data_IF_815002837437
#
_entry.id   IF_815002837437
#
_cell.length_a   1.000
_cell.length_b   1.000
_cell.length_c   1.000
_cell.angle_alpha   90.00
_cell.angle_beta   90.00
_cell.angle_gamma   90.00
#
_symmetry.space_group_name_H-M   'P 1'
#
loop_
_entity.id
_entity.type
_entity.pdbx_description
1 polymer ?
#
# COMPACT_ATOMS: atom_id res chain seq x y z
N UNK A 1 -9.00 -14.45 4.74
CA UNK A 1 -9.11 -13.55 3.47
C UNK A 1 -7.26 -13.47 3.55
N UNK A 2 -7.05 -14.12 2.17
CA UNK A 2 -5.18 -13.54 2.41
C UNK A 2 -4.50 -12.75 1.70
N UNK A 3 -3.88 -12.02 2.03
CA UNK A 3 -2.62 -10.69 2.05
C UNK A 3 -1.53 -11.08 2.22
N UNK A 4 -0.66 -10.53 0.98
CA UNK A 4 0.51 -10.92 1.32
C UNK A 4 1.42 -9.55 0.78
N UNK A 5 2.16 -8.91 1.72
CA UNK A 5 3.04 -7.38 1.92
C UNK A 5 4.07 -7.89 0.44
N UNK A 6 4.22 -7.35 -0.32
CA UNK A 6 5.00 -7.46 -1.15
C UNK A 6 6.28 -6.84 -1.36
N UNK A 7 6.39 -5.48 -0.69
CA UNK A 7 6.86 -4.33 -0.13
C UNK A 7 6.37 -3.67 0.77
N UNK A 8 7.69 -2.95 1.06
CA UNK A 8 6.86 -1.85 1.98
C UNK A 8 8.03 -0.76 1.37
N UNK A 9 8.66 -0.67 0.64
CA UNK A 9 9.09 0.26 -0.25
C UNK A 9 8.61 0.87 -1.43
N UNK A 10 7.40 0.92 -1.47
CA UNK A 10 6.77 1.23 -3.08
C UNK A 10 6.07 2.15 -3.01
N UNK A 11 6.74 2.95 -4.19
CA UNK A 11 6.62 4.60 -4.47
C UNK A 11 5.71 4.82 -5.60
N UNK A 12 5.47 5.92 -6.26
CA UNK A 12 4.60 5.68 -7.93
C UNK A 12 5.38 6.40 -8.68
N UNK A 13 7.10 6.19 -8.45
CA UNK A 13 8.11 7.14 -9.28
C UNK A 13 9.16 7.43 -8.70
N UNK A 14 10.26 7.58 -9.10
CA UNK A 14 11.57 8.44 -8.72
C UNK A 14 10.94 9.92 -7.61
N UNK A 15 9.90 10.62 -8.36
CA UNK A 15 9.45 11.93 -8.24
C UNK A 15 8.92 11.86 -6.71
N UNK A 16 8.05 10.59 -6.61
CA UNK A 16 7.32 10.39 -4.73
C UNK A 16 7.87 9.88 -3.89
N UNK A 17 8.60 10.18 -2.81
CA UNK A 17 8.77 10.21 -1.93
C UNK A 17 8.32 9.21 -0.66
N UNK A 18 7.31 9.62 -0.99
CA UNK A 18 6.26 8.73 -0.10
C UNK A 18 6.48 7.41 -0.06
N UNK A 19 7.19 6.46 0.30
CA UNK A 19 7.39 4.93 0.48
C UNK A 19 6.15 4.51 1.17
N UNK A 20 5.17 3.94 -0.01
CA UNK A 20 4.29 3.02 0.89
C UNK A 20 4.50 1.47 1.44
N UNK A 21 3.39 1.07 1.46
CA UNK A 21 3.81 -0.56 1.11
C UNK A 21 2.82 -1.12 0.12
N UNK A 22 3.18 -2.20 -0.60
CA UNK A 22 2.60 -2.99 -2.14
C UNK A 22 1.71 -4.45 -1.37
N UNK A 23 0.73 -4.55 -1.45
CA UNK A 23 0.22 -5.69 -0.86
C UNK A 23 -0.77 -6.48 -1.72
N UNK A 24 -1.14 -8.16 -2.05
CA UNK A 24 -1.33 -8.36 -2.47
C UNK A 24 -2.91 -9.06 -1.90
N UNK A 25 -3.52 -8.49 -2.76
CA UNK A 25 -4.82 -9.25 -2.38
C UNK A 25 -5.54 -10.25 -3.01
N UNK A 26 -6.43 -11.61 -2.67
CA UNK A 26 -7.26 -12.54 -4.07
C UNK A 26 -7.65 -11.43 -4.86
N UNK A 27 -7.90 -10.07 -4.48
CA UNK A 27 -8.89 -9.64 -5.64
C UNK A 27 -8.49 -8.52 -6.56
N UNK A 28 -7.20 -7.79 -5.56
CA UNK A 28 -6.68 -6.97 -6.25
C UNK A 28 -5.19 -6.70 -5.68
N UNK A 29 -4.44 -5.70 -5.95
CA UNK A 29 -3.18 -5.49 -5.81
C UNK A 29 -3.55 -4.04 -5.40
N UNK A 30 -2.98 -3.78 -4.15
CA UNK A 30 -3.19 -2.26 -3.08
C UNK A 30 -2.10 -2.09 -2.68
N UNK A 31 -1.72 -0.75 -2.63
CA UNK A 31 -0.89 0.21 -2.68
C UNK A 31 -1.24 0.65 -1.33
N UNK A 32 -1.20 0.99 -0.44
CA UNK A 32 -1.00 1.62 0.92
C UNK A 32 0.30 2.63 1.03
N UNK A 33 -0.03 4.10 0.30
CA UNK A 33 1.16 5.02 0.61
C UNK A 33 1.20 5.14 2.30
N UNK A 34 2.25 4.90 2.74
CA UNK A 34 2.30 5.62 4.46
C UNK A 34 2.51 7.14 3.74
N UNK A 35 2.04 7.88 4.84
CA UNK A 35 1.88 9.38 4.70
C UNK A 35 3.66 9.32 5.27
N UNK A 36 4.32 9.95 4.21
CA UNK A 36 5.60 10.61 4.47
C UNK A 36 5.48 10.96 5.51
N UNK A 37 6.80 11.56 6.44
CA UNK A 37 6.75 12.91 7.23
C UNK A 37 7.00 14.36 6.67
N UNK A 38 5.65 13.98 6.33
CA UNK A 38 5.24 15.94 6.56
C UNK A 38 4.46 15.90 7.77
N UNK A 39 5.03 15.64 8.72
CA UNK A 39 5.33 16.13 10.51
C UNK A 39 6.50 17.24 10.57
N UNK A 40 6.51 17.88 9.58
CA UNK A 40 7.93 18.81 9.86
C UNK A 40 7.48 20.33 9.48
N UNK A 41 7.28 20.98 10.94
CA UNK A 41 6.70 22.10 10.94
C UNK A 41 5.24 22.90 10.79
N UNK A 42 4.42 22.37 11.52
CA UNK A 42 3.02 23.02 11.98
C UNK A 42 2.95 22.70 13.55
N UNK A 43 3.81 22.98 14.52
CA UNK A 43 3.87 23.28 15.76
C UNK A 43 4.97 23.70 16.68
N UNK A 44 5.53 25.18 15.99
CA UNK A 44 6.46 25.78 16.09
C UNK A 44 4.77 27.25 16.30
N UNK A 45 4.51 27.29 17.40
CA UNK A 45 3.56 28.36 17.75
C UNK A 45 1.73 27.78 18.78
N UNK A 46 1.91 28.15 19.71
CA UNK A 46 0.76 28.17 20.83
C UNK A 46 -0.12 27.66 21.36
N UNK A 47 0.16 27.34 22.68
CA UNK A 47 -0.68 27.50 23.22
C UNK A 47 -2.58 27.55 22.76
N UNK A 48 -2.95 26.28 23.55
CA UNK A 48 -4.64 26.59 23.76
C UNK A 48 -5.84 25.95 22.54
N UNK A 49 -5.96 24.70 22.94
CA UNK A 49 -7.86 24.57 22.73
C UNK A 49 -7.93 23.63 23.13
N UNK A 50 -9.06 23.63 24.30
CA UNK A 50 -10.21 22.54 25.21
C UNK A 50 -10.99 22.27 24.04
N UNK A 51 -11.73 20.85 24.19
CA UNK A 51 -12.81 20.58 23.48
C UNK A 51 -13.02 20.11 22.17
N UNK A 52 -13.86 18.70 22.79
CA UNK A 52 -14.69 18.18 21.18
C UNK A 52 -14.59 17.18 20.97
N UNK A 53 -14.83 15.53 20.88
CA UNK A 53 -15.41 15.04 19.97
C UNK A 53 -15.28 13.43 20.42
N UNK A 54 -15.94 12.62 21.34
CA UNK A 54 -16.69 11.31 21.19
C UNK A 54 -16.78 10.75 19.83
N UNK A 55 -16.08 9.87 19.24
CA UNK A 55 -16.14 8.74 18.21
C UNK A 55 -15.07 7.70 17.60
N UNK A 56 -13.98 8.15 17.83
CA UNK A 56 -12.84 7.81 16.87
C UNK A 56 -11.76 6.32 17.74
N UNK A 57 -11.85 6.40 18.88
CA UNK A 57 -11.06 5.34 19.77
C UNK A 57 -11.43 4.27 20.01
N UNK A 58 -12.58 3.10 18.85
CA UNK A 58 -12.65 1.94 18.98
C UNK A 58 -12.14 1.14 17.76
N UNK A 59 -11.54 1.92 17.01
CA UNK A 59 -11.24 1.73 15.55
C UNK A 59 -9.62 1.12 15.87
N UNK A 60 -8.87 1.76 16.07
CA UNK A 60 -7.67 2.00 16.18
C UNK A 60 -6.84 0.70 17.00
N UNK A 61 -7.63 0.43 17.68
CA UNK A 61 -6.86 -0.56 18.72
C UNK A 61 -6.63 -1.98 17.88
N UNK A 62 -7.48 -2.74 17.26
CA UNK A 62 -7.39 -3.63 16.38
C UNK A 62 -6.05 -3.96 15.14
N UNK A 63 -5.99 -3.07 15.07
CA UNK A 63 -4.47 -2.94 13.76
C UNK A 63 -2.94 -2.56 14.58
N UNK A 64 -2.90 -2.24 16.02
CA UNK A 64 -2.01 -1.45 16.38
C UNK A 64 -1.22 -2.63 17.25
N UNK A 65 -1.53 -3.73 16.72
CA UNK A 65 -0.83 -4.90 17.09
C UNK A 65 -0.39 -5.94 15.97
N UNK A 66 -1.00 -5.29 14.84
CA UNK A 66 -0.76 -6.35 13.73
C UNK A 66 0.87 -6.10 13.17
N UNK A 67 1.87 -6.92 13.49
CA UNK A 67 3.20 -6.79 13.85
C UNK A 67 3.44 -6.75 12.12
N UNK A 68 3.99 -5.93 11.37
CA UNK A 68 4.22 -5.60 10.05
C UNK A 68 4.81 -7.22 9.37
N UNK A 69 4.09 -7.67 8.80
CA UNK A 69 4.91 -8.69 8.37
C UNK A 69 6.12 -8.38 7.37
N UNK A 70 6.96 -9.38 7.23
CA UNK A 70 7.95 -9.22 6.02
C UNK A 70 7.42 -9.46 5.34
N UNK A 71 8.46 -8.50 4.13
CA UNK A 71 8.22 -9.20 2.72
C UNK A 71 8.11 -10.29 2.22
N UNK A 72 7.23 -10.39 1.51
CA UNK A 72 6.66 -11.87 0.95
C UNK A 72 5.94 -12.71 2.02
N UNK A 73 5.81 -12.41 3.11
CA UNK A 73 5.13 -13.33 3.82
C UNK A 73 3.89 -13.16 3.53
N UNK A 74 2.71 -14.07 3.51
CA UNK A 74 1.08 -14.29 3.77
C UNK A 74 0.82 -14.56 4.89
N UNK A 75 -0.50 -13.87 5.11
CA UNK A 75 -0.73 -13.15 6.33
C UNK A 75 -2.53 -13.71 6.16
N UNK A 76 -2.97 -14.58 6.97
CA UNK A 76 -4.62 -14.48 6.90
C UNK A 76 -5.28 -13.45 7.76
N UNK A 77 -5.86 -12.58 7.30
CA UNK A 77 -6.73 -11.51 8.12
C UNK A 77 -7.86 -11.66 7.82
N UNK A 78 -8.91 -11.41 9.04
CA UNK A 78 -10.03 -11.05 8.88
C UNK A 78 -10.64 -9.97 7.52
N UNK A 79 -11.31 -10.13 6.61
CA UNK A 79 -11.93 -9.02 6.25
C UNK A 79 -12.58 -7.71 6.76
N UNK A 80 -13.07 -7.95 7.47
CA UNK A 80 -12.92 -6.37 8.27
C UNK A 80 -12.16 -6.13 8.75
N UNK A 81 -10.65 -6.45 9.35
CA UNK A 81 -9.47 -5.88 9.82
C UNK A 81 -9.19 -5.60 8.87
N UNK A 82 -8.65 -6.07 7.45
CA UNK A 82 -8.14 -5.60 6.26
C UNK A 82 -9.00 -4.61 5.42
N UNK A 83 -10.34 -4.40 5.13
CA UNK A 83 -11.11 -2.92 5.23
C UNK A 83 -11.00 -1.65 6.28
N UNK A 84 -10.59 -1.86 7.41
CA UNK A 84 -10.50 -1.33 8.23
C UNK A 84 -8.89 -0.74 8.58
N UNK A 85 -7.77 -1.00 8.22
CA UNK A 85 -6.67 -1.06 7.98
C UNK A 85 -6.14 -0.15 6.76
N UNK A 86 -6.96 -0.48 5.99
CA UNK A 86 -7.50 0.44 4.29
C UNK A 86 -7.68 1.86 4.52
N UNK A 87 -9.10 1.81 5.01
CA UNK A 87 -9.93 2.79 5.19
C UNK A 87 -9.03 3.73 6.55
N UNK A 88 -8.54 3.52 7.41
CA UNK A 88 -7.75 4.58 7.61
C UNK A 88 -6.53 4.88 7.27
N UNK A 89 -6.25 5.45 6.13
CA UNK A 89 -5.28 5.26 5.29
C UNK A 89 -5.56 5.98 4.27
N UNK A 90 -4.89 7.12 4.21
CA UNK A 90 -4.93 8.40 3.07
C UNK A 90 -4.71 8.00 1.73
N UNK A 91 -3.33 7.38 1.54
CA UNK A 91 -3.23 7.60 0.53
C UNK A 91 -2.98 5.72 -0.29
N UNK A 92 -4.19 5.54 -0.46
CA UNK A 92 -4.56 3.88 -0.62
C UNK A 92 -5.11 3.97 -2.64
N UNK A 93 -4.18 2.93 -3.08
CA UNK A 93 -4.62 2.93 -4.32
C UNK A 93 -4.74 1.02 -4.46
N UNK A 94 -5.44 1.19 -4.86
CA UNK A 94 -6.67 -0.08 -5.18
C UNK A 94 -6.37 -0.74 -6.88
N UNK A 95 -6.28 -1.33 -7.46
CA UNK A 95 -6.47 -1.95 -8.48
C UNK A 95 -6.53 -3.43 -8.62
N UNK A 96 -8.19 -3.37 -9.09
CA UNK A 96 -8.80 -4.91 -9.05
C UNK A 96 -8.30 -5.87 -10.48
N UNK A 97 -7.71 -6.62 -9.66
CA UNK A 97 -7.86 -7.45 -11.35
C UNK A 97 -8.23 -7.91 -12.49
N UNK A 98 -9.41 -7.96 -12.02
CA UNK A 98 -10.91 -7.76 -13.04
C UNK A 98 -10.83 -6.76 -13.94
N UNK A 99 -10.08 -5.63 -13.53
CA UNK A 99 -10.11 -3.80 -14.30
C UNK A 99 -8.52 -4.04 -14.57
N UNK A 100 -7.74 -4.54 -14.82
CA UNK A 100 -6.61 -4.76 -14.99
C UNK A 100 -6.49 -5.20 -16.66
N UNK A 101 -6.61 -4.41 -17.36
CA UNK A 101 -6.10 -4.67 -19.28
C UNK A 101 -5.04 -5.00 -19.74
N UNK A 102 -4.11 -4.27 -18.77
CA UNK A 102 -2.19 -4.67 -19.23
C UNK A 102 -1.48 -4.29 -17.73
N UNK A 103 -0.60 -5.25 -17.59
CA UNK A 103 0.32 -5.07 -16.69
C UNK A 103 1.60 -5.18 -17.15
N UNK A 104 2.43 -4.49 -17.17
CA UNK A 104 4.37 -4.49 -17.76
C UNK A 104 5.16 -4.32 -16.46
N UNK A 105 5.46 -5.76 -16.26
CA UNK A 105 6.71 -5.83 -15.12
C UNK A 105 8.12 -5.67 -15.42
N UNK A 106 8.71 -4.70 -14.70
CA UNK A 106 10.18 -4.58 -15.24
C UNK A 106 11.04 -5.12 -13.45
N UNK A 107 12.18 -5.69 -14.08
CA UNK A 107 12.89 -6.05 -13.38
C UNK A 107 14.43 -5.58 -13.26
N UNK A 108 14.47 -4.04 -12.75
CA UNK A 108 16.10 -3.54 -12.91
C UNK A 108 17.22 -4.02 -12.04
N UNK A 109 18.08 -3.23 -11.91
CA UNK A 109 19.40 -4.06 -11.57
C UNK A 109 19.02 -3.75 -9.80
N UNK A 110 18.22 -2.65 -9.26
CA UNK A 110 18.08 -2.09 -7.43
C UNK A 110 16.81 -1.95 -7.06
N UNK A 111 15.85 -1.62 -8.41
CA UNK A 111 14.80 -1.64 -8.60
C UNK A 111 13.31 -2.12 -9.20
N UNK A 112 12.50 -2.97 -8.91
CA UNK A 112 11.30 -3.55 -9.66
C UNK A 112 10.38 -2.37 -9.76
N UNK A 113 9.83 -2.00 -11.00
CA UNK A 113 8.70 -1.72 -11.34
C UNK A 113 7.45 -2.68 -12.11
N UNK A 114 6.30 -1.84 -12.03
CA UNK A 114 5.23 -2.39 -12.43
C UNK A 114 3.95 -1.28 -13.04
N UNK A 115 4.05 -1.61 -13.93
CA UNK A 115 3.20 -0.47 -15.06
C UNK A 115 1.80 -1.32 -14.84
N UNK A 116 0.54 -0.30 -14.42
CA UNK A 116 -0.81 -1.03 -14.82
C UNK A 116 -1.50 0.16 -15.72
N UNK A 117 -2.02 -0.57 -16.94
CA UNK A 117 -3.46 0.29 -17.01
C UNK A 117 -4.78 -0.79 -17.15
N UNK A 118 -5.56 0.74 -16.39
CA UNK A 118 -7.10 -0.12 -16.00
C UNK A 118 -8.03 0.00 -17.52
N UNK A 119 -9.36 -0.73 -17.31
CA UNK A 119 -9.97 -0.66 -18.34
C UNK A 119 -10.59 0.81 -18.65
N UNK A 120 -10.53 1.80 -17.73
CA UNK A 120 -11.35 3.09 -17.47
C UNK A 120 -9.88 4.05 -18.24
N UNK A 121 -9.06 3.72 -18.77
CA UNK A 121 -8.12 4.57 -19.08
C UNK A 121 -6.95 5.17 -17.93
N UNK A 122 -7.12 4.57 -16.87
CA UNK A 122 -6.39 5.16 -15.71
C UNK A 122 -5.06 4.03 -15.86
N UNK A 123 -3.67 4.93 -15.72
CA UNK A 123 -2.79 4.26 -15.71
C UNK A 123 -1.38 4.77 -14.68
N UNK A 124 -1.17 3.69 -14.02
CA UNK A 124 0.15 3.67 -12.71
C UNK A 124 1.15 3.10 -12.66
N UNK A 125 2.35 3.62 -12.24
CA UNK A 125 3.36 3.17 -12.56
C UNK A 125 3.73 2.83 -10.57
N UNK A 126 4.64 1.81 -10.71
CA UNK A 126 4.49 1.44 -9.03
C UNK A 126 5.90 1.40 -9.25
N UNK A 127 6.71 1.52 -8.13
CA UNK A 127 8.02 1.48 -7.77
C UNK A 127 9.01 0.66 -6.60
N UNK A 128 9.75 0.16 -6.32
CA UNK A 128 10.07 -0.85 -4.95
C UNK A 128 11.23 -1.39 -5.20
N UNK A 129 12.04 -1.46 -4.12
CA UNK A 129 13.31 -2.12 -4.22
C UNK A 129 13.38 -3.73 -4.37
N UNK A 130 14.00 -4.03 -5.30
CA UNK A 130 14.34 -4.98 -5.69
C UNK A 130 14.00 -6.87 -5.29
N UNK A 131 13.10 -7.30 -4.99
CA UNK A 131 13.22 -8.39 -4.34
C UNK A 131 13.00 -9.71 -5.67
N UNK A 132 13.56 -10.35 -5.38
CA UNK A 132 13.60 -11.84 -6.73
C UNK A 132 12.03 -12.86 -6.20
N UNK A 133 12.12 -12.27 -4.54
CA UNK A 133 10.79 -13.24 -4.06
C UNK A 133 9.62 -12.56 -4.73
N UNK A 134 9.55 -11.50 -4.28
CA UNK A 134 8.25 -10.33 -4.91
C UNK A 134 8.06 -10.39 -6.55
N UNK A 135 9.46 -10.44 -7.39
CA UNK A 135 9.23 -10.71 -8.46
C UNK A 135 8.41 -11.73 -9.45
N UNK A 136 8.60 -13.19 -8.57
CA UNK A 136 7.80 -14.36 -8.56
C UNK A 136 6.31 -14.28 -8.70
N UNK A 137 6.15 -13.98 -7.41
CA UNK A 137 4.96 -14.08 -7.29
C UNK A 137 3.61 -13.04 -7.76
N UNK A 138 4.66 -11.71 -8.52
CA UNK A 138 3.92 -10.78 -9.49
C UNK A 138 3.42 -11.70 -10.96
N UNK A 139 4.24 -12.29 -11.49
CA UNK A 139 4.26 -13.01 -12.46
C UNK A 139 3.62 -14.22 -12.55
N UNK A 140 3.09 -15.26 -11.43
CA UNK A 140 2.07 -15.65 -10.94
C UNK A 140 1.14 -15.24 -10.93
N UNK A 141 0.58 -13.92 -10.25
CA UNK A 141 -0.74 -13.27 -10.30
C UNK A 141 -0.94 -12.56 -11.70
N UNK A 142 -0.30 -11.40 -11.83
CA UNK A 142 -0.33 -11.00 -12.91
C UNK A 142 -0.50 -11.11 -14.08
N UNK A 143 -0.88 -11.28 -15.33
CA UNK A 143 -0.90 -11.17 -17.12
C UNK A 143 0.21 -10.73 -17.38
N UNK A 144 1.12 -10.88 -17.11
CA UNK A 144 2.80 -9.54 -17.52
C UNK A 144 3.75 -10.25 -18.26
#
# INVERSE_FOLDING_TARGET
MHVRLLSDSCTKGWASWGHGELWLTEDALVRVGRPALTARAVLGGAAGAVGGLLGGALATAALAGLSKPAPTQDIEIEPGAWFGYIAARKDVLIFPYARIIMATFKEGLTTSSLTIRLRDGYDAKLLWKRSPAAARVIRSVLPV
#
